data_IF_728835393700
#
_entry.id   IF_728835393700
#
_cell.length_a   1.000
_cell.length_b   1.000
_cell.length_c   1.000
_cell.angle_alpha   90.00
_cell.angle_beta   90.00
_cell.angle_gamma   90.00
#
_symmetry.space_group_name_H-M   'P 1'
#
loop_
_entity.id
_entity.type
_entity.pdbx_description
1 polymer ?
#
# COMPACT_ATOMS: atom_id res chain seq x y z
N UNK A 1 2.76 3.28 14.88
CA UNK A 1 2.44 2.55 15.64
C UNK A 1 2.84 0.85 14.93
N UNK A 2 3.85 0.75 14.74
CA UNK A 2 4.31 -0.77 14.44
C UNK A 2 5.86 -1.04 14.74
N UNK A 3 6.10 -1.95 15.10
CA UNK A 3 7.51 -2.32 15.50
C UNK A 3 8.31 -2.55 14.05
N UNK A 4 7.62 -3.18 13.28
CA UNK A 4 8.96 -3.88 11.95
C UNK A 4 8.83 -2.50 11.26
N UNK A 5 7.90 -1.59 11.29
CA UNK A 5 7.97 -0.17 10.81
C UNK A 5 9.11 0.86 11.15
N UNK A 6 9.36 0.67 12.51
CA UNK A 6 10.51 1.45 12.76
C UNK A 6 11.53 0.58 13.04
N UNK A 7 11.91 -0.56 12.69
CA UNK A 7 12.92 -1.13 12.62
C UNK A 7 13.19 -0.98 11.34
N UNK A 8 12.54 -1.29 10.04
CA UNK A 8 12.49 -0.51 8.81
C UNK A 8 12.78 0.68 8.93
N UNK A 9 12.93 1.43 9.49
CA UNK A 9 12.88 3.19 9.77
C UNK A 9 14.66 3.50 10.08
N UNK A 10 15.18 2.24 11.23
CA UNK A 10 16.11 2.55 11.30
C UNK A 10 17.11 1.80 10.19
N UNK A 11 16.40 0.86 9.66
CA UNK A 11 17.22 0.25 8.49
C UNK A 11 17.55 1.41 7.32
N UNK A 12 16.67 1.93 6.77
CA UNK A 12 16.86 2.70 5.96
C UNK A 12 17.78 4.30 6.15
N UNK A 13 17.74 4.28 7.93
CA UNK A 13 18.66 5.93 8.14
C UNK A 13 19.76 5.29 8.07
N UNK A 14 20.48 3.89 8.28
CA UNK A 14 21.61 3.36 8.80
C UNK A 14 22.13 2.90 7.07
N UNK A 15 21.57 3.34 6.17
CA UNK A 15 21.98 3.14 4.43
C UNK A 15 21.41 4.65 3.62
N UNK A 16 20.80 5.58 3.92
CA UNK A 16 20.77 6.56 3.72
C UNK A 16 21.60 7.10 2.09
N UNK A 17 22.89 7.05 2.29
CA UNK A 17 23.56 6.76 0.86
C UNK A 17 23.56 5.65 -0.01
N UNK A 18 22.33 5.50 0.18
CA UNK A 18 21.25 4.29 -1.11
C UNK A 18 20.74 4.66 -1.87
N UNK A 19 19.91 5.91 -1.17
CA UNK A 19 18.68 6.58 -1.67
C UNK A 19 18.54 7.20 -3.02
N UNK A 20 17.92 8.03 -3.01
CA UNK A 20 17.91 8.60 -4.34
C UNK A 20 18.57 9.82 -3.87
N UNK A 21 19.63 10.45 -5.05
CA UNK A 21 20.13 11.91 -4.45
C UNK A 21 19.96 12.92 -4.31
N UNK A 22 18.48 12.98 -4.36
CA UNK A 22 17.44 13.80 -3.99
C UNK A 22 17.41 13.71 -2.22
N UNK A 23 17.05 12.67 -2.14
CA UNK A 23 16.95 12.43 -0.78
C UNK A 23 18.34 12.60 0.01
N UNK A 24 19.29 11.94 0.27
CA UNK A 24 20.54 12.11 0.17
C UNK A 24 20.96 13.96 0.18
N UNK A 25 20.73 14.14 -0.63
CA UNK A 25 20.91 15.80 -0.45
C UNK A 25 19.97 16.31 0.65
N UNK A 26 19.11 16.45 0.65
CA UNK A 26 17.75 16.67 1.87
C UNK A 26 18.87 15.59 3.58
N UNK A 27 19.37 14.92 3.33
CA UNK A 27 19.55 13.67 4.11
C UNK A 27 20.77 14.10 4.93
N UNK A 28 20.47 15.25 5.94
CA UNK A 28 21.27 15.15 7.55
C UNK A 28 19.84 14.29 8.08
N UNK A 29 20.44 12.69 8.41
CA UNK A 29 19.59 11.46 8.72
C UNK A 29 18.81 11.84 10.01
N UNK A 30 18.41 13.20 10.00
CA UNK A 30 17.37 13.02 11.94
C UNK A 30 16.19 13.66 11.23
N UNK A 31 15.84 13.48 10.19
CA UNK A 31 14.83 13.68 9.16
C UNK A 31 13.38 12.76 9.27
N UNK A 32 13.60 11.81 9.03
CA UNK A 32 12.59 10.52 9.19
C UNK A 32 11.61 10.75 10.49
N UNK A 33 12.12 11.40 11.44
CA UNK A 33 11.44 11.70 12.78
C UNK A 33 11.72 13.28 12.57
N UNK A 34 10.38 13.81 12.68
CA UNK A 34 9.71 15.08 13.08
C UNK A 34 9.50 15.28 14.73
N UNK A 35 9.70 16.78 15.18
CA UNK A 35 9.70 17.04 16.17
C UNK A 35 8.33 16.56 16.93
N UNK A 36 7.03 16.42 15.98
CA UNK A 36 6.13 15.65 16.48
C UNK A 36 5.87 14.19 15.86
N UNK A 37 6.51 13.43 15.42
CA UNK A 37 7.01 12.13 15.48
C UNK A 37 7.09 11.56 16.40
N UNK A 38 6.21 10.44 17.16
CA UNK A 38 6.03 9.92 18.56
C UNK A 38 6.09 7.86 17.65
N UNK A 39 7.33 7.70 18.00
CA UNK A 39 7.23 6.13 18.09
C UNK A 39 6.48 5.54 18.95
N UNK A 40 5.46 4.60 18.30
CA UNK A 40 4.72 3.51 19.67
C UNK A 40 5.87 2.02 19.15
N UNK A 41 6.47 1.58 19.74
CA UNK A 41 7.15 -0.07 20.12
C UNK A 41 6.45 -0.48 20.77
N UNK A 42 5.96 -0.33 21.74
CA UNK A 42 5.29 -1.58 22.66
C UNK A 42 3.66 -1.59 22.56
N UNK A 43 3.09 -2.93 22.99
CA UNK A 43 1.93 -3.09 23.07
C UNK A 43 0.86 -1.95 23.98
N UNK A 44 1.79 -1.59 25.58
CA UNK A 44 0.74 -0.79 26.58
C UNK A 44 0.82 0.66 25.33
N UNK A 45 1.67 1.11 24.73
CA UNK A 45 1.52 2.16 24.16
C UNK A 45 0.66 2.69 23.34
N UNK A 46 0.44 1.70 22.49
CA UNK A 46 -0.18 1.46 21.34
C UNK A 46 -1.85 1.07 22.79
N UNK A 47 -2.08 0.56 23.28
CA UNK A 47 -3.31 0.44 23.95
C UNK A 47 -4.00 1.35 24.34
N UNK A 48 -2.80 2.34 25.45
CA UNK A 48 -3.07 3.81 25.27
C UNK A 48 -3.06 4.81 24.29
N UNK A 49 -2.83 4.63 23.37
CA UNK A 49 -3.19 5.18 22.14
C UNK A 49 -4.92 5.42 21.15
N UNK A 50 -5.25 4.02 21.37
CA UNK A 50 -6.25 3.58 21.08
C UNK A 50 -7.20 3.98 21.94
N UNK A 51 -6.94 4.00 23.82
CA UNK A 51 -7.87 4.28 24.64
C UNK A 51 -7.78 6.26 24.60
N UNK A 52 -7.09 6.49 23.91
CA UNK A 52 -6.83 8.39 23.93
C UNK A 52 -8.35 8.80 23.22
N UNK A 53 -8.45 10.47 23.80
CA UNK A 53 -9.57 11.40 23.09
C UNK A 53 -9.02 12.34 22.35
N UNK A 54 -7.18 12.12 22.86
CA UNK A 54 -6.86 13.67 22.28
C UNK A 54 -6.83 13.02 20.32
N UNK A 55 -7.07 14.04 19.66
CA UNK A 55 -7.10 14.31 18.15
C UNK A 55 -5.64 14.12 18.16
N UNK A 56 -5.63 12.84 16.85
CA UNK A 56 -4.22 12.23 16.48
C UNK A 56 -3.95 11.80 15.32
N UNK A 57 -3.09 12.02 14.76
CA UNK A 57 -2.56 11.40 13.66
C UNK A 57 -2.14 9.45 13.91
N UNK A 58 -2.32 8.92 13.26
CA UNK A 58 -1.99 6.99 13.26
C UNK A 58 -1.53 6.31 12.54
N UNK A 59 -0.10 6.40 12.08
CA UNK A 59 0.16 5.57 10.98
C UNK A 59 0.18 4.47 11.97
N UNK A 60 -0.43 3.25 11.37
CA UNK A 60 -0.26 1.78 12.01
C UNK A 60 0.02 0.45 10.72
N UNK A 61 0.34 -0.42 10.63
CA UNK A 61 0.41 -1.46 9.64
C UNK A 61 -0.67 -2.72 10.23
N UNK A 62 -0.85 -3.41 9.39
CA UNK A 62 -1.03 -3.88 7.95
C UNK A 62 -1.71 -2.71 7.02
N UNK A 63 -0.59 -2.16 5.78
CA UNK A 63 -1.74 -1.32 4.96
C UNK A 63 -2.59 -1.67 4.01
N UNK A 64 -3.36 -2.97 4.46
CA UNK A 64 -4.39 -3.57 3.63
C UNK A 64 -5.21 -4.44 4.93
N UNK A 65 -5.34 -3.64 5.96
CA UNK A 65 -5.77 -4.11 6.74
C UNK A 65 -6.03 -5.17 7.41
N UNK A 66 -5.36 -6.20 6.89
CA UNK A 66 -4.96 -7.88 7.11
C UNK A 66 -5.11 -8.15 8.72
N UNK A 67 -4.28 -7.56 9.33
CA UNK A 67 -3.14 -7.81 10.59
C UNK A 67 -2.53 -6.60 10.83
N UNK A 68 -2.33 -6.93 12.47
CA UNK A 68 -1.22 -6.30 13.48
C UNK A 68 -2.29 -5.22 14.37
N UNK A 69 -1.51 -4.32 14.67
CA UNK A 69 -2.38 -3.19 15.65
C UNK A 69 -3.05 -2.22 15.00
N UNK A 70 -3.23 -2.07 13.28
CA UNK A 70 -4.16 -1.61 12.82
C UNK A 70 -5.59 -1.74 13.22
N UNK A 71 -5.65 -2.94 13.24
CA UNK A 71 -7.05 -4.06 14.23
C UNK A 71 -7.38 -3.29 15.28
N UNK A 72 -6.88 -2.47 15.99
CA UNK A 72 -6.99 -2.33 17.50
C UNK A 72 -7.84 -0.83 17.22
N UNK A 73 -6.95 -0.16 16.43
CA UNK A 73 -7.48 1.66 15.62
C UNK A 73 -8.41 1.16 14.96
N UNK A 74 -8.24 0.50 14.00
CA UNK A 74 -10.08 0.45 13.36
C UNK A 74 -11.23 0.18 14.09
N UNK A 75 -11.25 -0.84 15.01
CA UNK A 75 -12.22 -1.42 15.62
C UNK A 75 -12.54 -0.19 16.69
N UNK A 76 -11.68 0.83 17.23
CA UNK A 76 -12.13 1.87 17.96
C UNK A 76 -12.96 3.07 17.03
N UNK A 77 -11.81 3.39 15.75
CA UNK A 77 -12.28 4.47 15.41
C UNK A 77 -13.38 4.00 14.66
N UNK A 78 -13.43 3.14 13.49
CA UNK A 78 -14.57 2.81 12.59
C UNK A 78 -16.22 3.11 12.93
N UNK A 79 -16.41 2.78 13.95
CA UNK A 79 -17.68 3.24 14.64
C UNK A 79 -17.85 4.63 15.04
N UNK A 80 -17.01 5.43 15.14
CA UNK A 80 -16.79 7.13 15.45
C UNK A 80 -17.04 7.95 14.14
N UNK A 81 -17.47 8.64 13.80
CA UNK A 81 -18.36 9.52 12.47
C UNK A 81 -17.45 10.34 12.45
N UNK A 82 -16.84 10.80 13.28
CA UNK A 82 -15.05 11.40 13.51
C UNK A 82 -14.19 11.46 13.19
N UNK A 83 -14.26 10.11 13.45
CA UNK A 83 -12.68 9.32 12.96
C UNK A 83 -12.61 9.31 11.25
N UNK A 84 -11.66 9.47 10.54
CA UNK A 84 -11.08 9.20 9.22
C UNK A 84 -10.18 7.82 9.16
N UNK A 85 -10.36 6.87 8.53
CA UNK A 85 -9.26 5.76 8.02
C UNK A 85 -8.90 6.32 6.75
N UNK A 86 -7.78 6.44 6.33
CA UNK A 86 -7.05 6.59 5.02
C UNK A 86 -6.33 6.11 4.51
N UNK A 87 -6.60 5.18 3.71
CA UNK A 87 -5.41 4.56 2.74
C UNK A 87 -5.05 5.26 1.56
N UNK A 88 -3.61 4.75 2.02
CA UNK A 88 -2.36 5.78 0.93
C UNK A 88 -2.20 4.67 -0.30
N UNK A 89 -2.47 3.65 -0.71
CA UNK A 89 -2.42 2.43 -1.64
C UNK A 89 -3.17 1.48 -1.94
N UNK A 90 -3.13 0.19 -3.05
CA UNK A 90 -3.65 -0.26 -3.43
C UNK A 90 -4.21 -1.47 -1.98
N UNK A 91 -5.73 -1.73 -2.35
CA UNK A 91 -6.29 -3.00 -1.27
C UNK A 91 -6.31 -3.92 -2.27
N UNK A 92 -5.79 -4.81 -1.79
CA UNK A 92 -6.46 -6.01 -2.28
C UNK A 92 -7.77 -6.96 -2.32
N UNK A 93 -8.40 -7.67 -3.35
CA UNK A 93 -9.24 -8.36 -2.86
C UNK A 93 -9.46 -9.15 -2.01
N UNK A 94 -10.61 -9.35 -1.04
CA UNK A 94 -10.71 -10.06 -0.29
C UNK A 94 -10.11 -9.71 1.54
N UNK A 95 -9.17 -8.46 1.17
CA UNK A 95 -8.81 -7.20 2.01
C UNK A 95 -9.67 -7.12 3.01
N UNK A 96 -9.85 -6.80 4.24
CA UNK A 96 -10.91 -5.64 4.76
C UNK A 96 -10.27 -4.20 4.38
N UNK A 97 -9.75 -3.96 3.95
CA UNK A 97 -9.19 -2.26 3.70
C UNK A 97 -9.71 -2.32 2.19
N UNK A 98 -9.88 -3.78 1.32
CA UNK A 98 -10.93 -3.49 0.11
C UNK A 98 -11.82 -3.41 0.07
N UNK A 99 -12.64 -4.09 1.50
CA UNK A 99 -14.39 -4.36 2.18
C UNK A 99 -14.83 -2.50 2.32
N UNK A 100 -13.81 -1.71 2.88
CA UNK A 100 -13.93 -0.49 3.64
C UNK A 100 -14.20 0.35 2.75
N UNK A 101 -12.63 0.54 1.48
CA UNK A 101 -12.94 1.02 0.29
C UNK A 101 -14.40 1.23 -1.04
N UNK A 102 -14.36 -0.37 -0.54
CA UNK A 102 -15.74 -0.61 -1.34
C UNK A 102 -17.24 0.03 -0.57
N UNK A 103 -17.08 0.58 0.22
CA UNK A 103 -18.17 1.49 1.07
C UNK A 103 -19.12 0.15 2.23
N UNK A 104 -18.29 -1.09 2.38
CA UNK A 104 -19.05 -1.66 3.06
C UNK A 104 -19.66 -1.17 4.32
N UNK A 105 -20.57 -1.25 5.07
CA UNK A 105 -21.20 -0.77 6.14
C UNK A 105 -20.91 -1.06 7.29
N UNK A 106 -20.64 -2.67 7.27
CA UNK A 106 -19.63 -3.35 8.43
C UNK A 106 -18.51 -4.37 7.90
N UNK A 107 -17.12 -4.14 8.98
CA UNK A 107 -16.19 -5.26 8.79
C UNK A 107 -16.00 -6.30 9.77
N UNK A 108 -15.55 -7.46 9.59
CA UNK A 108 -15.51 -8.31 10.28
C UNK A 108 -13.64 -8.40 11.15
N UNK A 109 -14.00 -7.55 12.65
CA UNK A 109 -12.38 -7.49 12.88
C UNK A 109 -11.97 -8.28 14.02
N UNK A 110 -11.26 -9.49 14.38
CA UNK A 110 -11.15 -10.34 15.72
C UNK A 110 -12.35 -10.82 16.04
N UNK A 111 -13.31 -11.71 14.80
CA UNK A 111 -14.38 -12.43 15.43
C UNK A 111 -15.55 -11.76 15.44
N UNK A 112 -15.45 -9.81 15.50
CA UNK A 112 -16.58 -9.29 15.65
C UNK A 112 -17.02 -8.69 14.53
N UNK A 113 -18.48 -8.64 14.07
CA UNK A 113 -18.76 -7.12 12.80
C UNK A 113 -18.74 -5.46 13.78
N UNK A 114 -17.89 -5.22 13.05
CA UNK A 114 -17.71 -3.67 13.56
C UNK A 114 -18.48 -2.88 12.71
N UNK A 115 -19.14 -1.52 12.65
CA UNK A 115 -20.26 -1.11 12.02
C UNK A 115 -18.97 0.22 11.31
N UNK A 116 -19.25 0.52 10.27
CA UNK A 116 -18.44 1.33 9.25
C UNK A 116 -19.51 2.93 9.93
N UNK A 117 -18.70 3.79 10.74
CA UNK A 117 -19.48 5.08 10.85
C UNK A 117 -18.33 6.65 9.99
N UNK A 118 -17.13 6.03 10.75
CA UNK A 118 -16.03 6.99 10.06
C UNK A 118 -15.92 6.86 8.57
N UNK A 119 -15.22 7.91 8.67
CA UNK A 119 -14.90 8.75 6.95
C UNK A 119 -14.16 7.56 6.71
N UNK A 120 -14.14 6.71 5.52
CA UNK A 120 -13.63 6.10 4.53
C UNK A 120 -12.84 7.26 3.44
N UNK A 121 -11.67 7.23 3.59
CA UNK A 121 -10.87 8.08 2.27
C UNK A 121 -9.54 7.02 1.12
N UNK A 122 -9.40 7.70 0.29
CA UNK A 122 -8.03 6.74 -0.68
C UNK A 122 -7.55 8.11 -1.18
N UNK A 123 -5.82 7.79 -0.79
CA UNK A 123 -5.35 8.48 -1.60
C UNK A 123 -4.26 7.57 -2.66
N UNK A 124 -4.58 7.64 -4.28
CA UNK A 124 -3.85 6.88 -5.60
C UNK A 124 -2.42 7.52 -5.44
N UNK A 125 -2.39 8.61 -5.34
CA UNK A 125 -0.85 9.27 -5.58
C UNK A 125 0.46 8.59 -4.69
N UNK A 126 0.24 7.84 -4.33
CA UNK A 126 1.17 7.20 -3.10
C UNK A 126 1.09 5.81 -2.73
N UNK A 127 1.13 5.22 -4.08
CA UNK A 127 1.47 3.78 -4.33
C UNK A 127 2.86 3.54 -4.61
N UNK A 128 3.35 3.00 -4.81
CA UNK A 128 5.20 2.24 -5.38
C UNK A 128 4.34 2.10 -6.62
N UNK A 129 3.77 1.75 -7.10
CA UNK A 129 3.40 0.92 -8.61
C UNK A 129 3.00 2.26 -9.41
N UNK A 130 3.91 1.59 -10.66
CA UNK A 130 3.61 2.06 -11.75
C UNK A 130 2.00 2.75 -12.07
N UNK A 131 1.11 3.56 -12.86
CA UNK A 131 0.23 3.32 -13.52
C UNK A 131 0.59 2.53 -14.84
N UNK A 132 -0.72 2.81 -15.57
CA UNK A 132 -0.74 2.23 -16.76
C UNK A 132 0.13 2.79 -17.94
N UNK A 133 -0.16 4.10 -17.72
CA UNK A 133 0.89 5.10 -18.82
C UNK A 133 2.81 5.67 -18.37
N UNK A 134 2.60 5.46 -17.39
CA UNK A 134 3.92 4.89 -16.16
C UNK A 134 4.57 3.50 -17.22
N UNK A 135 4.31 2.39 -16.90
CA UNK A 135 4.73 1.05 -17.81
C UNK A 135 4.66 1.65 -18.78
N UNK A 136 3.42 1.95 -19.43
CA UNK A 136 3.96 1.70 -20.97
C UNK A 136 5.13 3.03 -21.70
N UNK A 137 5.05 4.20 -21.20
CA UNK A 137 6.36 5.17 -21.16
C UNK A 137 7.89 4.04 -21.13
N UNK A 138 7.61 3.46 -19.54
CA UNK A 138 8.75 2.65 -19.32
C UNK A 138 9.34 1.66 -20.63
N UNK A 139 8.28 0.90 -20.68
CA UNK A 139 8.16 -0.21 -22.21
C UNK A 139 8.75 0.65 -23.65
N UNK A 140 8.17 1.93 -23.89
CA UNK A 140 8.58 2.87 -24.41
C UNK A 140 9.94 2.81 -24.60
N UNK A 141 10.57 2.73 -23.73
CA UNK A 141 12.21 2.99 -23.64
C UNK A 141 12.81 1.94 -24.15
N UNK A 142 12.59 0.64 -24.08
CA UNK A 142 13.32 -0.41 -25.04
C UNK A 142 13.91 -0.26 -26.70
N UNK A 143 15.19 -0.29 -26.85
CA UNK A 143 15.54 -0.23 -27.89
C UNK A 143 15.27 -0.63 -28.90
N UNK A 144 14.39 -2.26 -28.16
CA UNK A 144 14.35 -3.73 -29.37
C UNK A 144 12.92 -4.17 -28.15
N UNK A 145 12.10 -4.40 -29.02
CA UNK A 145 10.95 -4.93 -28.38
C UNK A 145 11.00 -6.62 -28.10
N UNK A 146 10.76 -6.90 -26.92
CA UNK A 146 11.12 -8.19 -26.46
C UNK A 146 10.44 -9.12 -27.29
N UNK A 147 10.73 -10.52 -27.07
CA UNK A 147 9.98 -11.46 -28.08
C UNK A 147 8.45 -11.75 -27.84
N UNK A 148 8.90 -12.02 -26.29
CA UNK A 148 7.52 -11.88 -25.73
C UNK A 148 7.35 -11.33 -23.81
N UNK A 149 6.40 -10.87 -24.02
CA UNK A 149 6.26 -10.05 -22.65
C UNK A 149 4.83 -10.73 -21.16
N UNK A 150 5.58 -11.12 -20.43
CA UNK A 150 4.70 -11.90 -19.75
C UNK A 150 4.54 -11.02 -18.47
N UNK A 151 2.66 -10.54 -18.25
CA UNK A 151 2.22 -9.81 -17.82
C UNK A 151 1.99 -10.26 -16.40
N UNK A 152 1.95 -10.09 -15.05
CA UNK A 152 1.44 -10.56 -13.67
C UNK A 152 0.92 -9.99 -12.69
N UNK A 153 1.27 -10.44 -11.36
CA UNK A 153 1.00 -9.67 -10.45
C UNK A 153 0.34 -8.72 -10.75
N UNK A 154 -0.87 -8.80 -11.07
CA UNK A 154 -2.17 -7.67 -11.09
C UNK A 154 -3.69 -8.53 -11.33
N UNK A 155 -4.67 -7.53 -11.22
CA UNK A 155 -6.38 -8.47 -11.35
C UNK A 155 -6.32 -8.51 -12.57
N UNK A 156 -7.09 -9.79 -13.11
CA UNK A 156 -7.58 -9.93 -14.26
C UNK A 156 -7.93 -9.00 -15.14
N UNK A 157 -9.08 -8.03 -14.59
CA UNK A 157 -9.46 -7.18 -15.97
C UNK A 157 -8.54 -6.00 -16.11
N UNK A 158 -8.02 -5.09 -15.30
CA UNK A 158 -6.77 -4.76 -15.11
C UNK A 158 -5.55 -4.75 -15.81
N UNK A 159 -4.98 -6.46 -16.16
CA UNK A 159 -4.05 -7.17 -16.98
C UNK A 159 -4.77 -7.21 -18.36
N UNK A 160 -5.82 -7.82 -18.22
CA UNK A 160 -6.15 -7.76 -20.08
C UNK A 160 -6.07 -6.81 -20.75
N UNK A 161 -7.18 -6.03 -19.89
CA UNK A 161 -6.71 -4.16 -20.25
C UNK A 161 -5.19 -3.45 -20.55
N UNK A 162 -4.32 -3.58 -19.58
CA UNK A 162 -2.90 -3.29 -20.44
C UNK A 162 -2.57 -4.62 -21.02
N UNK A 163 -3.08 -5.62 -21.20
CA UNK A 163 -2.71 -6.58 -22.42
C UNK A 163 -2.94 -5.96 -23.92
N UNK A 164 -4.70 -5.48 -23.66
CA UNK A 164 -4.77 -5.01 -25.03
C UNK A 164 -4.03 -3.48 -25.72
N UNK A 165 -3.77 -2.58 -24.50
CA UNK A 165 -3.10 -1.52 -24.55
C UNK A 165 -2.02 -1.80 -24.84
N UNK A 166 -0.81 -2.55 -24.65
CA UNK A 166 0.64 -3.09 -25.39
C UNK A 166 0.28 -3.57 -26.36
N UNK A 167 -0.17 -4.49 -26.78
CA UNK A 167 -0.18 -4.95 -28.31
C UNK A 167 -0.98 -3.92 -28.88
N UNK A 168 -2.04 -3.35 -29.03
CA UNK A 168 -2.00 -2.05 -29.47
C UNK A 168 -0.99 -0.96 -29.97
N UNK A 169 -0.63 -0.52 -28.66
CA UNK A 169 0.28 0.86 -28.95
C UNK A 169 1.78 0.73 -29.47
N UNK A 170 1.93 -0.58 -28.57
CA UNK A 170 3.67 -0.90 -29.07
C UNK A 170 3.83 -2.36 -29.61
N UNK A 171 2.55 -2.77 -30.57
CA UNK A 171 2.85 -4.06 -31.32
C UNK A 171 3.61 -5.09 -30.52
N UNK A 172 3.47 -5.07 -29.23
CA UNK A 172 4.62 -6.22 -28.95
C UNK A 172 3.48 -7.85 -28.57
N UNK A 173 4.10 -8.22 -28.83
CA UNK A 173 3.59 -9.74 -28.05
C UNK A 173 3.30 -10.52 -26.95
N UNK A 174 2.31 -9.80 -26.30
CA UNK A 174 1.72 -9.95 -24.55
C UNK A 174 1.25 -11.81 -24.45
N UNK A 175 1.26 -11.95 -23.25
CA UNK A 175 0.80 -13.27 -22.36
C UNK A 175 0.79 -12.93 -21.37
N UNK A 176 -0.36 -13.93 -20.66
CA UNK A 176 -0.84 -13.36 -19.41
C UNK A 176 -0.83 -14.77 -18.65
N UNK A 177 0.12 -15.25 -18.19
CA UNK A 177 0.09 -17.02 -17.49
C UNK A 177 -0.92 -17.27 -16.81
N UNK A 178 -1.35 -17.89 -17.17
CA UNK A 178 -2.36 -18.70 -15.57
C UNK A 178 -1.30 -18.94 -14.79
N UNK A 179 -2.31 -18.93 -13.19
CA UNK A 179 -1.49 -20.05 -12.05
C UNK A 179 -0.99 -21.05 -12.63
N UNK A 180 0.69 -21.60 -12.16
CA UNK A 180 0.86 -22.53 -12.14
C UNK A 180 1.08 -22.84 -13.91
N UNK A 181 1.36 -22.20 -14.59
CA UNK A 181 1.45 -22.59 -16.44
C UNK A 181 3.03 -22.07 -16.26
N UNK A 182 3.94 -22.98 -17.03
CA UNK A 182 5.07 -23.25 -17.41
C UNK A 182 5.03 -22.36 -18.76
N UNK A 183 6.04 -21.73 -19.10
CA UNK A 183 6.07 -21.29 -20.32
C UNK A 183 8.10 -21.51 -20.74
N UNK A 184 7.99 -21.83 -21.86
CA UNK A 184 9.49 -22.05 -22.17
C UNK A 184 10.29 -20.58 -23.12
N UNK A 185 10.96 -20.46 -22.39
CA UNK A 185 12.16 -18.95 -22.89
C UNK A 185 12.51 -19.44 -24.00
N UNK A 186 12.22 -19.71 -25.34
CA UNK A 186 12.73 -19.72 -26.57
C UNK A 186 13.53 -18.50 -27.30
#
# INVERSE_FOLDING_TARGET
DSPMALEALRFYSSRATELDPDIQAAVQIRRFFTARFQPVASVQQSAELVRSKIPSIVVSSSGMATGGRVLYHLQAGLPDERSTVLFVGYQAAGTRGRKLVDGNREVKIRGQFVPVKARIERLDSMSAHADSEETLRWLGDFQKPPRMTYLVHGEPGPMDALKATITSRLQWNVHTPAHLEQVELS
#
